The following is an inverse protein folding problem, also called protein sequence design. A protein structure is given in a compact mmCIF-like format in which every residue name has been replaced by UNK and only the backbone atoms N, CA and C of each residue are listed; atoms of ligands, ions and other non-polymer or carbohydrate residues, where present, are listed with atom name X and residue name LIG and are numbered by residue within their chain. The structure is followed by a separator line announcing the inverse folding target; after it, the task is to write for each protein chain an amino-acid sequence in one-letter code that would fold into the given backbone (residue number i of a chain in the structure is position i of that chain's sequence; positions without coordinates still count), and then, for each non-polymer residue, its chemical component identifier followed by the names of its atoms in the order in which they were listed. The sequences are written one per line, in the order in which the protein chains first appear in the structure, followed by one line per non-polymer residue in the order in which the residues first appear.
data_IF_693869975331
#
_entry.id   IF_693869975331
#
_cell.length_a   1.000
_cell.length_b   1.000
_cell.length_c   1.000
_cell.angle_alpha   90.00
_cell.angle_beta   90.00
_cell.angle_gamma   90.00
#
_symmetry.space_group_name_H-M   'P 1'
#
loop_
_entity.id
_entity.type
_entity.pdbx_description
1 polymer ?
#
# COMPACT_ATOMS: atom_id res chain seq x y z
N UNK A 1 -34.29 12.43 40.61
CA UNK A 1 -33.15 11.09 40.55
C UNK A 1 -32.41 11.22 39.33
N UNK A 2 -33.08 12.11 38.38
CA UNK A 2 -31.92 11.69 37.19
C UNK A 2 -30.61 12.62 36.99
N UNK A 3 -30.72 13.77 38.16
CA UNK A 3 -29.01 14.55 37.67
C UNK A 3 -27.85 13.73 38.50
N UNK A 4 -28.31 12.47 39.37
CA UNK A 4 -27.67 11.53 40.29
C UNK A 4 -27.24 10.47 39.19
N UNK A 5 -27.50 10.05 38.30
CA UNK A 5 -28.04 9.32 37.63
C UNK A 5 -27.00 9.54 36.27
N UNK A 6 -27.14 11.09 35.25
CA UNK A 6 -25.95 11.59 34.65
C UNK A 6 -24.71 11.37 35.94
N UNK A 7 -24.94 12.16 36.73
CA UNK A 7 -22.78 11.92 37.04
C UNK A 7 -22.25 10.65 37.43
N UNK A 8 -23.10 9.62 37.66
CA UNK A 8 -22.42 8.46 37.91
C UNK A 8 -22.46 7.89 36.30
N UNK A 9 -22.87 8.40 35.63
CA UNK A 9 -22.39 7.78 33.99
C UNK A 9 -21.30 8.05 33.81
N UNK A 10 -21.59 9.33 33.58
CA UNK A 10 -20.17 10.27 33.38
C UNK A 10 -19.04 10.02 34.32
N UNK A 11 -18.51 9.54 35.81
CA UNK A 11 -18.10 9.03 36.42
C UNK A 11 -17.15 7.71 36.34
N UNK A 12 -18.34 6.99 35.21
CA UNK A 12 -17.74 5.67 34.75
C UNK A 12 -17.10 5.74 33.59
N UNK A 13 -17.63 6.48 32.56
CA UNK A 13 -17.06 6.54 31.31
C UNK A 13 -15.45 7.06 31.65
N UNK A 14 -14.73 8.01 32.87
CA UNK A 14 -13.59 8.66 33.27
C UNK A 14 -12.47 7.55 33.61
N UNK A 15 -13.12 6.45 34.31
CA UNK A 15 -12.35 5.49 35.28
C UNK A 15 -12.12 4.65 34.03
N UNK A 16 -12.95 4.02 33.03
CA UNK A 16 -12.20 3.16 32.18
C UNK A 16 -11.27 3.32 31.30
N UNK A 17 -10.88 4.76 31.32
CA UNK A 17 -9.90 5.43 30.35
C UNK A 17 -8.77 4.99 31.00
N UNK A 18 -8.46 4.83 32.29
CA UNK A 18 -7.58 4.70 33.25
C UNK A 18 -7.15 3.69 32.77
N UNK A 19 -7.71 2.33 32.68
CA UNK A 19 -7.42 0.77 32.51
C UNK A 19 -7.18 0.51 31.42
N UNK A 20 -6.87 1.37 30.05
CA UNK A 20 -6.57 0.80 29.19
C UNK A 20 -5.18 1.57 29.01
N UNK A 21 -4.45 3.08 29.35
CA UNK A 21 -2.91 3.01 29.61
C UNK A 21 -2.36 2.22 30.73
N UNK A 22 -2.82 1.36 31.42
CA UNK A 22 -2.46 0.53 32.44
C UNK A 22 -2.10 -0.38 31.24
N UNK A 23 -2.55 -1.30 31.18
CA UNK A 23 -2.51 -2.44 30.01
C UNK A 23 -1.62 -1.91 28.97
N UNK A 24 -1.26 -0.79 28.21
CA UNK A 24 -0.42 -0.46 27.10
C UNK A 24 0.43 0.32 27.69
N UNK A 25 1.04 0.02 29.38
CA UNK A 25 2.74 0.11 29.37
C UNK A 25 3.18 -0.88 29.91
N UNK A 26 1.91 -1.99 30.08
CA UNK A 26 2.85 -3.37 30.69
C UNK A 26 2.87 -4.91 29.07
N UNK A 27 2.63 -4.52 28.33
CA UNK A 27 2.82 -4.96 26.60
C UNK A 27 3.69 -4.08 26.16
N UNK A 28 5.05 -4.08 26.05
CA UNK A 28 6.08 -3.41 25.43
C UNK A 28 6.93 -4.29 24.40
N UNK A 29 6.62 -4.61 23.57
CA UNK A 29 7.33 -5.62 22.81
C UNK A 29 8.77 -5.69 23.00
N UNK A 30 9.86 -6.49 22.99
CA UNK A 30 10.85 -6.24 23.26
C UNK A 30 11.47 -5.56 22.43
N UNK A 31 12.48 -4.79 22.33
CA UNK A 31 13.31 -4.07 21.05
C UNK A 31 13.57 -4.74 20.74
N UNK A 32 14.10 -5.45 19.46
CA UNK A 32 14.84 -6.62 18.40
C UNK A 32 15.82 -5.38 18.69
N UNK A 33 17.15 -6.09 18.79
CA UNK A 33 18.37 -6.13 18.82
C UNK A 33 18.97 -6.10 17.77
N UNK A 34 18.73 -5.31 16.75
CA UNK A 34 19.38 -4.38 15.37
C UNK A 34 21.09 -5.29 16.01
N UNK A 35 21.19 -6.19 15.34
CA UNK A 35 22.53 -6.42 14.85
C UNK A 35 23.13 -5.46 13.89
N UNK A 36 24.45 -4.65 14.36
CA UNK A 36 24.99 -3.74 14.04
C UNK A 36 26.28 -4.63 12.97
N UNK A 37 26.10 -4.12 11.64
CA UNK A 37 26.98 -4.62 10.71
C UNK A 37 27.94 -3.24 10.68
N UNK A 38 29.36 -3.10 11.76
CA UNK A 38 30.56 -2.41 11.52
C UNK A 38 31.30 -2.78 10.02
N UNK A 39 31.19 -2.13 9.14
CA UNK A 39 31.85 -1.99 7.88
C UNK A 39 32.39 -0.96 7.37
N UNK A 40 33.85 -0.60 8.03
CA UNK A 40 34.39 0.37 7.51
C UNK A 40 34.67 0.70 6.08
N UNK A 41 34.23 2.34 5.39
CA UNK A 41 34.57 2.57 4.17
C UNK A 41 36.31 3.10 4.91
N UNK A 42 37.00 2.52 3.81
CA UNK A 42 38.47 2.76 3.62
C UNK A 42 38.97 3.38 2.39
N UNK A 43 39.38 4.53 2.67
CA UNK A 43 39.31 5.71 1.43
C UNK A 43 40.93 5.52 1.14
N UNK A 44 40.63 4.60 -0.25
CA UNK A 44 42.03 4.95 -0.95
C UNK A 44 41.64 5.90 -2.03
N UNK A 45 42.64 7.20 -2.30
CA UNK A 45 43.02 8.35 -3.40
C UNK A 45 43.84 7.26 -4.10
N UNK A 46 43.66 7.15 -5.46
CA UNK A 46 45.14 7.82 -6.40
C UNK A 46 44.34 7.25 -7.56
N UNK A 47 44.23 7.78 -8.99
CA UNK A 47 43.76 7.31 -10.30
C UNK A 47 45.53 7.43 -10.70
N UNK A 48 45.61 6.69 -11.85
CA UNK A 48 45.76 7.76 -13.47
C UNK A 48 45.86 6.47 -14.10
N UNK A 49 45.23 6.76 -15.58
CA UNK A 49 45.78 6.58 -16.76
C UNK A 49 44.52 5.74 -17.73
N UNK A 50 44.24 6.59 -18.41
CA UNK A 50 43.45 6.46 -19.57
C UNK A 50 44.90 6.01 -20.93
N UNK A 51 44.00 4.77 -21.71
CA UNK A 51 44.40 4.87 -23.04
C UNK A 51 42.91 4.94 -24.08
N UNK A 52 42.58 5.92 -24.43
CA UNK A 52 41.84 5.80 -25.31
C UNK A 52 42.51 5.17 -27.26
N UNK A 53 41.94 4.76 -28.19
CA UNK A 53 40.82 4.63 -28.50
C UNK A 53 40.39 2.89 -28.66
N UNK A 54 38.99 2.67 -29.22
CA UNK A 54 39.12 1.93 -30.58
C UNK A 54 37.64 1.96 -30.54
N UNK A 55 37.23 2.60 -31.84
CA UNK A 55 35.81 1.74 -32.77
C UNK A 55 34.49 1.93 -32.03
N UNK A 56 33.09 2.69 -32.08
CA UNK A 56 31.83 1.34 -31.90
C UNK A 56 31.97 0.41 -32.60
N UNK A 57 30.99 -0.14 -32.23
CA UNK A 57 30.03 -0.73 -32.92
C UNK A 57 28.57 -0.46 -32.32
N UNK A 58 27.65 -0.58 -33.52
CA UNK A 58 26.16 -0.38 -33.70
C UNK A 58 25.69 -0.51 -32.01
N UNK A 59 24.89 0.35 -31.83
CA UNK A 59 23.77 -0.01 -30.88
C UNK A 59 23.03 -1.87 -30.96
N UNK A 60 23.18 -2.52 -30.77
CA UNK A 60 22.58 -3.67 -30.64
C UNK A 60 21.55 -3.35 -29.28
N UNK A 61 20.34 -4.10 -29.74
CA UNK A 61 19.03 -3.49 -28.90
C UNK A 61 19.28 -4.53 -27.79
N UNK A 62 19.61 -4.09 -27.05
CA UNK A 62 20.17 -5.09 -25.40
C UNK A 62 18.46 -5.27 -24.92
N UNK A 63 18.06 -6.85 -24.20
CA UNK A 63 16.67 -6.87 -23.64
C UNK A 63 17.34 -6.17 -22.70
N UNK A 64 16.17 -4.81 -22.51
CA UNK A 64 15.67 -4.15 -20.92
C UNK A 64 15.27 -5.41 -20.58
N UNK A 65 16.15 -5.79 -19.11
CA UNK A 65 15.53 -6.79 -18.43
C UNK A 65 15.07 -5.67 -16.74
N UNK A 66 13.57 -5.38 -17.41
CA UNK A 66 12.79 -4.38 -17.10
C UNK A 66 12.34 -5.09 -16.09
N UNK A 67 12.38 -4.81 -14.82
CA UNK A 67 11.61 -5.45 -13.20
C UNK A 67 10.18 -4.70 -13.56
N UNK A 68 9.24 -6.00 -13.33
CA UNK A 68 7.79 -6.18 -13.25
C UNK A 68 7.09 -4.44 -12.44
N UNK A 69 6.59 -4.38 -13.16
CA UNK A 69 6.05 -2.75 -12.52
C UNK A 69 4.77 -3.23 -11.58
N UNK A 70 4.75 -3.21 -10.01
CA UNK A 70 3.74 -3.46 -9.33
C UNK A 70 2.56 -2.52 -9.44
N UNK A 71 0.96 -3.02 -9.85
CA UNK A 71 -0.52 -2.90 -9.84
C UNK A 71 -1.24 -3.39 -8.63
N UNK A 72 -1.61 -2.33 -7.90
CA UNK A 72 -2.20 -2.41 -6.54
C UNK A 72 -3.51 -2.29 -6.71
N UNK A 73 -4.40 -3.39 -7.16
CA UNK A 73 -5.64 -3.58 -7.05
C UNK A 73 -6.78 -3.68 -5.65
N UNK A 74 -7.59 -2.47 -5.67
CA UNK A 74 -8.41 -2.78 -4.50
C UNK A 74 -10.17 -3.60 -4.96
N UNK A 75 -10.32 -4.59 -4.82
CA UNK A 75 -11.30 -5.12 -5.44
C UNK A 75 -12.21 -5.99 -4.13
N UNK A 76 -13.50 -5.46 -4.08
CA UNK A 76 -14.52 -6.03 -3.75
C UNK A 76 -14.62 -7.83 -3.61
N UNK A 77 -14.64 -8.41 -2.60
CA UNK A 77 -13.95 -9.53 -1.68
C UNK A 77 -14.62 -10.67 -2.52
N UNK A 78 -16.33 -10.35 -3.09
CA UNK A 78 -16.81 -11.34 -4.16
C UNK A 78 -16.21 -11.66 -5.53
N UNK A 79 -15.38 -10.87 -5.88
CA UNK A 79 -14.55 -10.95 -6.63
C UNK A 79 -13.36 -11.60 -7.11
N UNK A 80 -12.55 -12.57 -5.81
CA UNK A 80 -11.33 -12.42 -5.40
C UNK A 80 -11.04 -13.94 -6.57
N UNK A 81 -12.10 -15.05 -6.18
CA UNK A 81 -11.67 -16.29 -7.10
C UNK A 81 -11.25 -16.11 -8.34
N UNK A 82 -12.20 -14.95 -9.37
CA UNK A 82 -12.10 -14.61 -10.39
C UNK A 82 -10.57 -13.88 -10.81
N UNK A 83 -10.64 -12.82 -10.17
CA UNK A 83 -9.15 -12.08 -10.21
C UNK A 83 -7.98 -13.12 -10.15
N UNK A 84 -8.20 -13.70 -9.08
CA UNK A 84 -6.79 -14.45 -8.79
C UNK A 84 -7.01 -15.49 -10.06
N UNK A 85 -8.02 -16.25 -10.72
CA UNK A 85 -7.80 -17.40 -12.25
C UNK A 85 -7.56 -16.45 -13.45
N UNK A 86 -7.57 -15.07 -12.77
CA UNK A 86 -6.84 -14.39 -14.38
C UNK A 86 -5.27 -13.79 -13.93
N UNK A 87 -4.77 -13.88 -12.47
CA UNK A 87 -3.73 -12.94 -12.34
C UNK A 87 -2.66 -13.69 -13.23
N UNK A 88 -2.33 -14.55 -13.08
CA UNK A 88 -1.31 -15.31 -13.95
C UNK A 88 -1.22 -14.96 -15.15
N UNK A 89 -2.47 -15.12 -15.81
CA UNK A 89 -2.66 -14.84 -17.24
C UNK A 89 -1.96 -13.54 -17.52
N UNK A 90 -2.78 -12.15 -16.59
CA UNK A 90 -1.97 -10.77 -16.67
C UNK A 90 -1.00 -10.69 -16.41
N UNK A 91 0.03 -11.31 -15.62
CA UNK A 91 1.08 -11.06 -14.96
C UNK A 91 2.41 -11.79 -16.22
N UNK A 92 1.80 -12.94 -16.75
CA UNK A 92 2.40 -13.58 -17.97
C UNK A 92 2.61 -12.39 -19.60
N UNK A 93 1.02 -12.13 -19.99
CA UNK A 93 1.06 -11.10 -20.74
C UNK A 93 1.92 -9.61 -20.71
N UNK A 94 1.54 -9.18 -19.44
CA UNK A 94 2.05 -7.58 -19.35
C UNK A 94 3.47 -7.72 -18.29
N UNK A 95 4.88 -7.03 -18.50
CA UNK A 95 5.50 -6.88 -17.82
C UNK A 95 4.83 -6.10 -16.05
N UNK A 96 4.30 -6.51 -15.21
CA UNK A 96 3.64 -6.36 -14.23
C UNK A 96 2.83 -7.39 -12.92
N UNK A 97 3.34 -6.88 -11.61
CA UNK A 97 3.05 -7.56 -10.46
C UNK A 97 1.82 -7.47 -10.05
N UNK A 98 0.67 -8.04 -9.88
CA UNK A 98 -0.59 -7.52 -9.14
C UNK A 98 -0.81 -7.84 -7.83
N UNK A 99 -1.06 -6.85 -7.13
CA UNK A 99 -1.08 -7.12 -5.83
C UNK A 99 -2.66 -6.54 -5.29
N UNK A 100 -3.53 -7.67 -4.72
CA UNK A 100 -4.61 -7.42 -4.44
C UNK A 100 -4.93 -7.14 -3.03
N UNK A 101 -6.24 -6.53 -2.82
CA UNK A 101 -6.58 -6.35 -1.46
C UNK A 101 -7.55 -6.27 -1.60
N UNK A 102 -8.26 -7.48 -1.03
CA UNK A 102 -9.75 -8.05 -1.28
C UNK A 102 -10.72 -7.30 0.22
N UNK A 103 -11.63 -6.31 -0.15
CA UNK A 103 -12.45 -6.12 0.80
C UNK A 103 -13.62 -5.74 0.40
N UNK A 104 -14.81 -5.57 1.56
CA UNK A 104 -15.61 -4.53 1.36
C UNK A 104 -15.78 -3.38 0.46
N UNK A 105 -16.44 -2.66 -0.15
CA UNK A 105 -16.31 -1.44 -0.78
C UNK A 105 -16.27 -0.30 0.37
N UNK A 106 -17.23 -0.83 1.54
CA UNK A 106 -17.05 0.17 2.60
C UNK A 106 -15.69 0.24 3.72
N UNK A 107 -15.18 -0.88 3.64
CA UNK A 107 -13.55 -0.95 3.95
C UNK A 107 -12.72 -0.57 3.13
N UNK A 108 -12.61 -0.33 1.71
CA UNK A 108 -11.28 0.15 0.85
C UNK A 108 -11.87 1.20 0.58
N UNK A 109 -12.86 2.46 0.63
CA UNK A 109 -12.84 3.61 0.47
C UNK A 109 -12.11 4.40 1.12
N UNK A 110 -12.63 4.00 2.95
CA UNK A 110 -11.54 4.84 3.88
C UNK A 110 -10.00 4.40 3.60
N UNK A 111 -9.51 3.35 3.17
CA UNK A 111 -8.18 2.99 2.73
C UNK A 111 -7.84 4.15 1.45
N UNK A 112 -8.79 4.46 0.42
CA UNK A 112 -8.10 5.21 -0.75
C UNK A 112 -7.99 6.35 -0.05
N UNK A 113 -9.49 7.07 0.52
CA UNK A 113 -9.28 8.63 1.11
C UNK A 113 -8.32 8.79 1.92
N UNK A 114 -7.92 7.91 2.97
CA UNK A 114 -7.03 8.17 3.89
C UNK A 114 -5.57 7.86 2.96
N UNK A 115 -5.35 8.03 1.44
CA UNK A 115 -4.34 8.05 1.37
C UNK A 115 -3.36 6.53 0.75
N UNK A 116 -3.90 5.34 1.20
CA UNK A 116 -3.72 4.13 0.74
C UNK A 116 -3.13 3.83 -0.72
N UNK A 117 -2.04 3.51 -1.54
CA UNK A 117 -1.81 3.63 -2.48
C UNK A 117 -2.68 2.10 -3.54
N UNK A 118 -3.69 2.22 -4.23
CA UNK A 118 -4.64 2.17 -5.25
C UNK A 118 -4.28 2.42 -6.41
N UNK A 119 -4.04 1.28 -7.32
CA UNK A 119 -3.89 1.64 -8.88
C UNK A 119 -5.11 1.64 -9.46
N UNK A 120 -6.02 0.57 -8.88
CA UNK A 120 -7.31 0.24 -9.19
C UNK A 120 -8.39 -0.03 -8.71
N UNK A 121 -9.67 0.63 -8.94
CA UNK A 121 -10.47 0.50 -7.30
C UNK A 121 -11.70 -0.34 -8.12
N UNK A 122 -12.08 -1.78 -7.86
CA UNK A 122 -13.16 -2.40 -8.54
C UNK A 122 -14.11 -2.86 -7.28
N UNK A 123 -15.22 -1.90 -7.35
CA UNK A 123 -16.58 -1.89 -7.61
C UNK A 123 -17.58 -2.90 -7.43
N UNK A 124 -17.75 -3.27 -6.06
CA UNK A 124 -19.41 -4.62 -6.86
C UNK A 124 -20.12 -3.25 -6.67
N UNK A 125 -20.22 -2.21 -5.78
CA UNK A 125 -21.65 -1.43 -5.61
C UNK A 125 -20.80 -0.05 -6.06
N UNK A 126 -21.67 0.67 -7.36
CA UNK A 126 -21.71 2.02 -8.17
C UNK A 126 -21.53 3.16 -7.41
N UNK A 127 -21.90 3.13 -6.21
CA UNK A 127 -22.36 4.31 -4.98
C UNK A 127 -21.09 4.57 -4.25
N UNK A 128 -19.94 3.29 -4.18
CA UNK A 128 -18.51 4.00 -3.91
C UNK A 128 -17.38 4.47 -5.16
N UNK A 129 -17.96 4.03 -6.73
CA UNK A 129 -17.09 4.78 -7.24
C UNK A 129 -17.85 6.32 -7.66
N UNK A 130 -19.48 6.58 -7.62
CA UNK A 130 -19.29 8.20 -7.46
C UNK A 130 -18.82 8.79 -6.20
N UNK A 131 -18.60 7.80 -5.13
CA UNK A 131 -18.27 8.64 -4.06
C UNK A 131 -16.48 9.38 -4.12
N UNK A 132 -15.45 8.12 -4.60
CA UNK A 132 -14.44 8.41 -5.39
C UNK A 132 -14.33 10.19 -6.22
N UNK A 133 -15.29 9.51 -6.47
CA UNK A 133 -15.16 10.87 -7.97
C UNK A 133 -15.91 12.43 -7.12
N UNK A 134 -16.71 12.46 -6.40
CA UNK A 134 -17.33 13.17 -5.85
C UNK A 134 -15.84 14.14 -4.71
N UNK A 135 -15.00 13.38 -4.34
CA UNK A 135 -14.33 13.53 -3.49
C UNK A 135 -12.81 13.86 -4.48
N UNK A 136 -12.70 13.70 -5.94
CA UNK A 136 -11.61 14.34 -6.76
C UNK A 136 -10.23 13.13 -6.54
N UNK A 137 -10.92 11.84 -6.25
CA UNK A 137 -10.18 10.47 -5.88
C UNK A 137 -9.80 9.50 -6.88
N UNK A 138 -10.37 10.09 -8.51
CA UNK A 138 -10.05 9.10 -9.25
C UNK A 138 -9.47 9.56 -10.19
N UNK A 139 -8.49 9.07 -11.06
CA UNK A 139 -7.70 9.61 -11.95
C UNK A 139 -8.27 10.12 -13.36
N UNK A 140 -8.35 11.33 -13.71
CA UNK A 140 -8.63 12.05 -15.13
C UNK A 140 -10.33 12.14 -14.93
N UNK A 141 -10.47 11.60 -13.43
CA UNK A 141 -12.43 11.56 -13.31
C UNK A 141 -12.85 10.38 -13.98
N UNK A 142 -12.06 9.82 -14.53
CA UNK A 142 -12.40 8.19 -15.32
C UNK A 142 -12.94 6.68 -14.82
N UNK A 143 -13.99 6.71 -15.36
CA UNK A 143 -14.98 5.24 -14.35
C UNK A 143 -15.29 4.60 -15.63
N UNK A 144 -15.51 2.97 -15.29
CA UNK A 144 -16.20 2.43 -16.11
C UNK A 144 -17.35 1.64 -15.45
N UNK A 145 -18.85 1.75 -16.25
CA UNK A 145 -19.98 0.91 -15.50
C UNK A 145 -20.24 -0.09 -16.29
N UNK A 146 -20.15 -1.41 -16.09
CA UNK A 146 -20.81 -2.47 -17.02
C UNK A 146 -22.24 -2.87 -16.61
N UNK A 147 -23.11 -2.57 -16.17
CA UNK A 147 -23.80 -2.48 -16.19
C UNK A 147 -25.16 -1.39 -16.86
#
# INVERSE_FOLDING_TARGET
MKRKLTLLLVLLIVASSSLAVLSYNLWKPPAEEVVSPTVMPSLTPTTPTTPEPSLTPAPTEQPTNRTPTELRVFAGAGLMHVLEKHQERFEGENNARVIFNFASADRLYPQIYSGSPCDVFISPDFKWTKKLKADGLLDNDQYWNFT
#
